data_IF_529911955803
#
_entry.id   IF_529911955803
#
_cell.length_a   1.000
_cell.length_b   1.000
_cell.length_c   1.000
_cell.angle_alpha   90.00
_cell.angle_beta   90.00
_cell.angle_gamma   90.00
#
_symmetry.space_group_name_H-M   'P 1'
#
loop_
_entity.id
_entity.type
_entity.pdbx_description
1 polymer ?
#
# COMPACT_ATOMS: atom_id res chain seq x y z
N UNK A 1 -19.17 -26.27 -77.54
CA UNK A 1 -17.95 -26.45 -77.52
C UNK A 1 -17.55 -26.37 -75.84
N UNK A 2 -17.25 -27.69 -75.04
CA UNK A 2 -16.78 -27.43 -73.96
C UNK A 2 -15.77 -26.36 -73.58
N UNK A 3 -15.93 -25.64 -73.00
CA UNK A 3 -14.89 -25.06 -72.72
C UNK A 3 -13.81 -25.24 -71.52
N UNK A 4 -12.81 -24.90 -71.73
CA UNK A 4 -11.88 -25.67 -70.56
C UNK A 4 -12.18 -25.06 -68.59
N UNK A 5 -13.13 -24.56 -68.77
CA UNK A 5 -13.83 -24.23 -67.51
C UNK A 5 -14.14 -25.57 -66.58
N UNK A 6 -14.86 -26.44 -66.81
CA UNK A 6 -14.72 -27.22 -65.78
C UNK A 6 -13.82 -28.04 -64.46
N UNK A 7 -12.56 -28.10 -65.02
CA UNK A 7 -11.56 -28.39 -64.21
C UNK A 7 -11.17 -27.14 -63.53
N UNK A 8 -11.31 -26.02 -64.14
CA UNK A 8 -10.80 -24.55 -63.48
C UNK A 8 -11.42 -24.30 -62.46
N UNK A 9 -12.74 -24.92 -61.77
CA UNK A 9 -13.38 -24.90 -61.06
C UNK A 9 -12.74 -25.58 -59.43
N UNK A 10 -11.91 -26.67 -60.23
CA UNK A 10 -11.15 -27.64 -58.94
C UNK A 10 -9.89 -27.50 -59.32
N UNK A 11 -8.85 -27.00 -59.23
CA UNK A 11 -7.70 -27.17 -59.87
C UNK A 11 -7.12 -28.27 -59.40
N UNK A 12 -6.44 -28.97 -59.70
CA UNK A 12 -5.63 -30.35 -59.04
C UNK A 12 -4.30 -29.97 -59.44
N UNK A 13 -2.97 -30.40 -58.82
CA UNK A 13 -1.73 -29.72 -58.71
C UNK A 13 -1.67 -31.13 -59.46
N UNK A 14 -1.50 -31.29 -60.87
CA UNK A 14 -0.93 -32.44 -61.68
C UNK A 14 0.95 -32.64 -61.26
N UNK A 15 1.22 -34.32 -61.63
CA UNK A 15 2.46 -34.77 -61.36
C UNK A 15 3.19 -34.66 -62.15
N UNK A 16 4.12 -33.82 -62.98
CA UNK A 16 4.85 -33.56 -64.35
C UNK A 16 3.46 -32.72 -65.06
N UNK A 17 4.22 -32.08 -66.42
CA UNK A 17 3.51 -31.62 -67.77
C UNK A 17 3.76 -33.13 -68.52
N UNK A 18 2.66 -33.40 -69.13
CA UNK A 18 2.85 -34.29 -70.09
C UNK A 18 3.82 -33.59 -71.31
N UNK A 19 4.30 -34.75 -71.57
CA UNK A 19 5.24 -34.39 -72.71
C UNK A 19 4.00 -35.16 -74.30
N UNK A 20 3.81 -34.46 -75.66
CA UNK A 20 3.67 -35.19 -76.41
C UNK A 20 4.86 -36.06 -77.05
N UNK A 21 4.34 -37.37 -77.20
CA UNK A 21 5.03 -38.33 -77.90
C UNK A 21 5.28 -38.16 -79.40
N UNK A 22 5.62 -39.44 -80.32
CA UNK A 22 5.78 -39.40 -81.50
C UNK A 22 4.35 -40.72 -81.89
N UNK A 23 4.72 -41.05 -80.81
CA UNK A 23 3.18 -41.68 -81.15
C UNK A 23 1.97 -41.54 -80.99
N UNK A 24 1.35 -40.36 -80.67
CA UNK A 24 0.49 -39.89 -79.98
C UNK A 24 -0.59 -39.03 -81.16
N UNK A 25 -1.76 -39.68 -80.87
CA UNK A 25 -2.72 -39.37 -82.39
C UNK A 25 -2.93 -37.89 -81.66
N UNK A 26 -3.24 -37.28 -83.42
CA UNK A 26 -3.68 -35.24 -83.41
C UNK A 26 -4.91 -35.86 -83.07
N UNK A 27 -5.34 -35.66 -81.78
CA UNK A 27 -6.78 -35.01 -81.31
C UNK A 27 -7.02 -33.90 -81.12
N UNK A 28 -7.66 -33.11 -81.56
CA UNK A 28 -8.22 -31.92 -80.63
C UNK A 28 -9.09 -32.09 -80.14
N UNK A 29 -9.77 -31.09 -79.28
CA UNK A 29 -10.90 -30.82 -78.51
C UNK A 29 -10.98 -30.97 -77.04
N UNK A 30 -11.82 -30.82 -76.58
CA UNK A 30 -11.09 -30.78 -74.89
C UNK A 30 -10.92 -31.89 -74.06
N UNK A 31 -10.97 -32.68 -74.75
CA UNK A 31 -10.41 -34.14 -74.38
C UNK A 31 -9.47 -34.54 -74.75
N UNK A 32 -8.85 -34.19 -75.84
CA UNK A 32 -7.68 -34.26 -76.92
C UNK A 32 -6.51 -33.73 -76.48
N UNK A 33 -5.72 -35.46 -76.54
CA UNK A 33 -3.98 -35.33 -75.97
C UNK A 33 -3.52 -33.60 -76.57
N UNK A 34 -3.48 -33.45 -77.73
CA UNK A 34 -3.00 -32.26 -78.08
C UNK A 34 -2.79 -30.96 -77.38
N UNK A 35 -4.29 -30.92 -76.73
CA UNK A 35 -4.95 -30.03 -75.02
C UNK A 35 -4.18 -30.12 -74.08
N UNK A 36 -3.72 -31.42 -73.70
CA UNK A 36 -3.15 -31.57 -72.33
C UNK A 36 -2.21 -30.93 -71.62
N UNK A 37 -1.22 -30.91 -72.44
CA UNK A 37 -0.43 -29.58 -71.94
C UNK A 37 -0.43 -28.22 -71.59
N UNK A 38 -1.64 -27.93 -72.13
CA UNK A 38 -1.86 -26.61 -71.89
C UNK A 38 -3.12 -26.49 -70.68
N UNK A 39 -3.74 -27.43 -70.59
CA UNK A 39 -5.03 -27.88 -69.69
C UNK A 39 -4.24 -28.17 -68.18
N UNK A 40 -3.34 -29.03 -68.16
CA UNK A 40 -2.28 -29.31 -66.89
C UNK A 40 -1.84 -27.69 -66.60
N UNK A 41 -1.11 -26.90 -67.22
CA UNK A 41 -0.51 -25.87 -67.29
C UNK A 41 -1.46 -24.96 -66.72
N UNK A 42 -2.65 -24.72 -67.08
CA UNK A 42 -4.17 -23.83 -66.51
C UNK A 42 -3.98 -23.75 -65.33
N UNK A 43 -4.44 -25.54 -65.15
CA UNK A 43 -4.56 -26.18 -63.33
C UNK A 43 -3.67 -25.68 -62.45
N UNK A 44 -2.34 -25.83 -62.85
CA UNK A 44 -1.27 -24.95 -62.08
C UNK A 44 -1.18 -23.84 -61.68
N UNK A 45 -1.44 -22.75 -62.71
CA UNK A 45 -1.48 -21.89 -62.65
C UNK A 45 -2.42 -21.11 -61.77
N UNK A 46 -3.55 -21.72 -61.79
CA UNK A 46 -4.61 -21.61 -60.86
C UNK A 46 -4.60 -22.25 -59.34
N UNK A 47 -3.86 -23.21 -59.38
CA UNK A 47 -4.14 -24.06 -58.12
C UNK A 47 -2.81 -22.97 -56.87
N UNK A 48 -1.74 -22.65 -57.89
CA UNK A 48 -0.62 -21.87 -56.91
C UNK A 48 -1.05 -20.23 -56.97
N UNK A 49 -1.99 -19.87 -57.88
CA UNK A 49 -2.53 -18.58 -57.56
C UNK A 49 -4.03 -19.03 -55.90
N UNK A 50 -4.77 -19.89 -56.13
CA UNK A 50 -5.48 -19.67 -55.25
C UNK A 50 -4.49 -20.58 -53.69
N UNK A 51 -3.82 -20.66 -53.42
CA UNK A 51 -2.40 -21.24 -52.62
C UNK A 51 -1.92 -19.94 -52.53
N UNK A 52 -1.34 -19.15 -53.01
CA UNK A 52 -0.63 -18.08 -52.76
C UNK A 52 -1.92 -16.55 -51.67
N UNK A 53 -3.19 -17.18 -52.75
CA UNK A 53 -4.18 -16.38 -51.80
C UNK A 53 -4.48 -16.59 -50.35
N UNK A 54 -4.45 -18.17 -50.41
CA UNK A 54 -4.86 -18.99 -48.72
C UNK A 54 -3.64 -18.33 -47.85
N UNK A 55 -2.48 -18.27 -48.94
CA UNK A 55 -1.07 -18.23 -47.53
C UNK A 55 -1.02 -17.03 -47.67
N UNK A 56 -1.54 -15.60 -47.86
CA UNK A 56 -1.46 -14.14 -47.39
C UNK A 56 -1.83 -14.41 -46.36
N UNK A 57 -0.87 -13.56 -45.64
CA UNK A 57 -0.98 -13.42 -44.01
C UNK A 57 -1.83 -12.23 -44.09
N UNK A 58 -3.14 -12.44 -43.06
CA UNK A 58 -3.99 -11.24 -42.85
C UNK A 58 -3.78 -10.10 -42.11
N UNK A 59 -4.63 -8.76 -41.64
CA UNK A 59 -3.73 -8.10 -40.77
C UNK A 59 -3.62 -8.83 -39.09
N UNK A 60 -2.56 -7.80 -38.98
CA UNK A 60 -1.65 -8.67 -37.90
C UNK A 60 -3.10 -7.55 -36.28
N UNK A 61 -3.19 -8.41 -35.16
CA UNK A 61 -3.61 -7.66 -34.05
C UNK A 61 -2.80 -8.21 -33.23
N UNK A 62 -3.47 -7.71 -31.83
CA UNK A 62 -2.64 -7.95 -30.42
C UNK A 62 -2.85 -9.59 -30.09
N UNK A 63 -3.37 -10.30 -31.00
CA UNK A 63 -4.04 -11.59 -30.33
C UNK A 63 -3.96 -12.82 -31.57
N UNK A 64 -3.11 -11.65 -32.97
CA UNK A 64 -3.03 -12.69 -34.06
C UNK A 64 -1.89 -12.01 -35.03
N UNK A 65 -0.82 -12.85 -35.55
CA UNK A 65 0.16 -12.65 -36.70
C UNK A 65 -0.31 -12.06 -37.49
N UNK A 66 -0.18 -11.38 -37.88
CA UNK A 66 0.05 -10.52 -39.39
C UNK A 66 0.83 -9.85 -40.09
N UNK A 67 0.11 -8.53 -41.25
CA UNK A 67 1.00 -7.33 -41.27
C UNK A 67 0.02 -6.63 -40.95
N UNK A 68 0.91 -5.70 -40.82
CA UNK A 68 0.79 -4.75 -39.52
C UNK A 68 0.68 -3.11 -40.71
N UNK A 69 -0.36 -2.79 -40.13
CA UNK A 69 -0.79 -1.10 -40.44
C UNK A 69 -0.15 -0.28 -39.93
N UNK A 70 0.54 0.72 -41.06
CA UNK A 70 1.10 1.63 -39.87
C UNK A 70 0.23 2.92 -39.96
N UNK A 71 0.07 3.95 -39.20
CA UNK A 71 -0.85 5.57 -38.96
C UNK A 71 0.23 6.64 -38.33
N UNK A 72 -0.16 7.76 -38.81
CA UNK A 72 0.30 8.85 -38.43
C UNK A 72 -0.53 10.08 -37.08
N UNK A 73 -2.10 9.50 -37.18
CA UNK A 73 -2.74 10.00 -36.63
C UNK A 73 -2.23 10.19 -34.92
N UNK A 74 -2.16 10.88 -34.29
CA UNK A 74 -1.93 11.32 -33.08
C UNK A 74 -2.80 11.00 -31.54
N UNK A 75 -4.12 10.79 -32.30
CA UNK A 75 -5.70 10.88 -31.56
C UNK A 75 -5.90 9.23 -31.57
N UNK A 76 -5.25 8.15 -32.29
CA UNK A 76 -5.81 7.39 -32.69
C UNK A 76 -6.17 6.04 -31.56
N UNK A 77 -7.51 5.57 -31.76
CA UNK A 77 -7.68 4.52 -30.67
C UNK A 77 -7.68 2.90 -31.24
N UNK A 78 -7.26 2.88 -32.17
CA UNK A 78 -7.30 1.68 -33.08
C UNK A 78 -6.32 0.42 -32.92
N UNK A 79 -6.86 -0.77 -32.30
CA UNK A 79 -5.76 -1.40 -31.69
C UNK A 79 -5.18 -2.47 -33.43
N UNK A 80 -5.35 -2.22 -34.47
CA UNK A 80 -5.47 -2.52 -35.74
C UNK A 80 -4.20 -1.75 -36.27
N UNK A 81 -4.24 -0.79 -36.07
CA UNK A 81 -2.86 0.25 -36.44
C UNK A 81 -1.59 0.68 -35.23
N UNK A 82 -0.20 0.04 -36.37
CA UNK A 82 0.84 0.52 -35.60
C UNK A 82 1.32 1.91 -35.60
N UNK A 83 1.74 2.84 -34.44
CA UNK A 83 1.83 4.15 -34.59
C UNK A 83 3.54 4.32 -35.45
N UNK A 84 3.57 5.06 -36.16
CA UNK A 84 4.66 5.54 -36.89
C UNK A 84 5.53 6.48 -36.23
N UNK A 85 7.19 6.79 -36.17
CA UNK A 85 7.96 7.84 -35.85
C UNK A 85 7.34 9.14 -35.60
N UNK A 86 6.41 9.49 -37.21
CA UNK A 86 6.36 10.60 -37.40
C UNK A 86 4.92 11.18 -36.20
N UNK A 87 3.62 9.97 -35.90
CA UNK A 87 2.96 9.93 -34.69
C UNK A 87 3.18 10.37 -33.56
N UNK A 88 4.63 9.11 -33.35
CA UNK A 88 5.28 9.46 -32.10
C UNK A 88 5.90 11.18 -31.40
N UNK A 89 6.20 11.75 -33.05
CA UNK A 89 7.12 13.12 -32.74
C UNK A 89 6.27 13.92 -32.41
N UNK A 90 5.27 14.02 -33.20
CA UNK A 90 3.76 14.75 -33.44
C UNK A 90 3.36 14.67 -31.84
N UNK A 91 2.95 13.78 -31.15
CA UNK A 91 2.68 13.78 -29.81
C UNK A 91 3.31 13.94 -28.51
N UNK A 92 5.00 14.07 -28.56
CA UNK A 92 5.66 14.20 -27.66
C UNK A 92 5.77 16.16 -28.26
N UNK A 93 6.15 16.59 -29.47
CA UNK A 93 6.10 18.00 -29.30
C UNK A 93 4.95 18.65 -28.91
N UNK A 94 3.27 17.91 -29.10
CA UNK A 94 2.39 18.13 -27.81
C UNK A 94 2.28 18.69 -26.45
N UNK A 95 3.01 17.50 -25.88
CA UNK A 95 3.01 17.05 -24.36
C UNK A 95 4.52 18.70 -24.32
N UNK A 96 5.48 18.84 -25.14
CA UNK A 96 6.58 19.55 -24.91
C UNK A 96 5.54 21.01 -24.85
N UNK A 97 4.77 21.42 -25.69
CA UNK A 97 3.95 22.60 -25.85
C UNK A 97 2.84 22.65 -24.55
N UNK A 98 2.45 21.96 -24.17
CA UNK A 98 1.15 21.78 -23.43
C UNK A 98 2.10 21.89 -21.75
N UNK A 99 3.59 21.40 -21.67
CA UNK A 99 4.44 21.56 -20.54
C UNK A 99 4.69 23.11 -20.64
N UNK A 100 4.97 24.53 -21.51
CA UNK A 100 5.84 25.18 -21.62
C UNK A 100 3.76 25.94 -21.13
N UNK A 101 2.97 25.93 -21.80
CA UNK A 101 2.24 26.69 -20.62
C UNK A 101 1.36 26.40 -19.65
N UNK A 102 1.84 25.43 -18.51
CA UNK A 102 1.08 25.13 -17.32
C UNK A 102 2.45 26.12 -16.30
N UNK A 103 1.11 26.05 -15.31
CA UNK A 103 2.00 26.93 -13.70
C UNK A 103 3.72 26.22 -13.71
N UNK A 104 4.51 26.99 -13.37
CA UNK A 104 5.61 26.17 -13.37
C UNK A 104 5.83 25.86 -11.41
N UNK A 105 6.68 24.61 -11.19
CA UNK A 105 6.39 24.36 -9.69
C UNK A 105 6.87 25.20 -9.05
N UNK A 106 6.28 25.78 -7.68
CA UNK A 106 6.95 26.95 -7.19
C UNK A 106 6.10 28.12 -7.62
N UNK A 107 5.31 28.36 -8.22
CA UNK A 107 4.33 28.81 -8.64
C UNK A 107 3.29 29.00 -7.69
N UNK A 108 2.93 30.26 -6.74
CA UNK A 108 2.08 30.55 -5.60
C UNK A 108 0.64 31.13 -6.73
N UNK A 109 -0.62 30.42 -5.64
CA UNK A 109 -1.66 30.65 -6.51
C UNK A 109 -2.70 31.24 -5.28
N UNK A 110 -3.54 32.23 -5.71
CA UNK A 110 -4.85 32.73 -5.09
C UNK A 110 -5.95 32.64 -5.02
N UNK A 111 -6.93 31.72 -4.01
CA UNK A 111 -8.44 31.63 -3.97
C UNK A 111 -9.03 32.49 -3.46
N UNK A 112 -10.08 33.07 -3.86
CA UNK A 112 -10.82 34.18 -3.48
C UNK A 112 -11.52 33.18 -2.04
N UNK A 113 -12.06 31.78 -2.06
CA UNK A 113 -12.65 31.34 -1.42
C UNK A 113 -11.73 29.93 -0.82
N UNK A 114 -12.64 29.36 0.26
CA UNK A 114 -11.84 28.33 1.24
C UNK A 114 -11.73 26.97 0.12
N UNK A 115 -10.81 27.03 -0.12
CA UNK A 115 -10.71 25.10 -0.69
C UNK A 115 -9.82 23.75 -0.22
N UNK A 116 -10.79 22.87 0.37
CA UNK A 116 -10.13 22.19 1.23
C UNK A 116 -8.65 21.20 0.77
N UNK A 117 -8.28 21.09 -0.68
CA UNK A 117 -7.74 20.39 -1.35
C UNK A 117 -7.45 20.52 -2.79
N UNK A 118 -6.26 20.88 -3.20
CA UNK A 118 -6.23 21.17 -4.54
C UNK A 118 -4.90 20.11 -5.20
N UNK A 119 -5.52 19.36 -6.17
CA UNK A 119 -4.35 18.11 -6.33
C UNK A 119 -2.95 18.61 -6.82
N UNK A 120 -2.34 18.38 -6.64
CA UNK A 120 -0.68 19.16 -7.16
C UNK A 120 -0.34 20.42 -6.07
N UNK A 121 -0.59 20.62 -5.52
CA UNK A 121 -0.41 22.07 -5.04
C UNK A 121 -0.21 21.71 -3.10
N UNK A 122 0.43 22.37 -2.50
CA UNK A 122 0.65 22.38 -1.07
C UNK A 122 -0.02 24.30 -0.23
N UNK A 123 -0.49 24.32 0.32
CA UNK A 123 -0.92 25.49 1.24
C UNK A 123 0.30 25.99 1.27
N UNK A 124 0.16 27.48 1.00
CA UNK A 124 1.55 28.26 1.50
C UNK A 124 1.29 28.81 2.71
N UNK A 125 1.15 28.31 4.07
CA UNK A 125 1.54 28.62 5.32
C UNK A 125 2.60 28.46 6.40
N UNK A 126 3.72 28.19 5.23
CA UNK A 126 4.99 28.34 6.10
C UNK A 126 5.29 26.89 6.60
N UNK A 127 4.68 25.80 6.69
CA UNK A 127 4.82 24.80 7.02
C UNK A 127 6.18 24.12 6.29
N UNK A 128 6.43 22.75 6.80
CA UNK A 128 7.45 22.06 5.82
C UNK A 128 7.29 21.02 4.99
N UNK A 129 7.50 20.32 4.30
CA UNK A 129 7.40 19.45 3.26
C UNK A 129 8.29 18.34 2.92
N UNK A 130 8.04 17.41 2.84
CA UNK A 130 9.24 15.95 2.56
C UNK A 130 9.91 16.12 1.21
N UNK A 131 10.90 16.43 1.13
CA UNK A 131 12.09 16.51 0.05
C UNK A 131 11.95 15.34 -1.12
N UNK A 132 11.70 14.09 -0.45
CA UNK A 132 11.58 13.28 -1.43
C UNK A 132 10.33 13.16 -1.89
N UNK A 133 9.36 13.13 -1.48
CA UNK A 133 8.05 13.54 -2.35
C UNK A 133 7.98 14.67 -3.33
N UNK A 134 8.80 15.65 -2.80
CA UNK A 134 8.40 17.35 -3.63
C UNK A 134 10.16 17.82 -4.13
N UNK A 135 10.88 16.92 -4.89
CA UNK A 135 12.37 17.20 -5.16
C UNK A 135 12.26 18.69 -5.77
N UNK A 136 11.65 18.61 -7.11
CA UNK A 136 11.19 19.73 -7.51
C UNK A 136 11.25 20.89 -6.69
N UNK A 137 10.15 21.00 -5.98
CA UNK A 137 9.59 21.87 -5.23
C UNK A 137 10.68 22.49 -3.95
N UNK A 138 11.54 21.80 -3.84
CA UNK A 138 12.71 22.04 -2.90
C UNK A 138 13.80 22.57 -3.46
N UNK A 139 14.00 22.21 -4.98
CA UNK A 139 14.97 22.87 -5.76
C UNK A 139 14.55 24.27 -6.16
N UNK A 140 13.32 24.52 -6.44
CA UNK A 140 13.13 25.72 -6.75
C UNK A 140 13.28 26.65 -5.55
N UNK A 141 12.90 26.43 -4.63
CA UNK A 141 12.37 27.16 -2.74
C UNK A 141 13.61 27.13 -2.70
N UNK A 142 15.06 26.52 -2.39
CA UNK A 142 16.07 26.32 -1.76
C UNK A 142 16.28 25.75 -0.24
N UNK A 143 14.79 25.24 -0.35
CA UNK A 143 15.09 24.40 1.39
C UNK A 143 13.78 23.58 1.34
N UNK A 144 13.19 23.22 2.59
CA UNK A 144 12.30 22.38 2.60
C UNK A 144 10.84 23.19 3.15
N UNK A 145 11.17 24.40 3.48
CA UNK A 145 10.06 24.97 4.14
C UNK A 145 8.81 25.95 2.69
N UNK A 146 7.62 25.92 2.86
CA UNK A 146 6.95 26.63 2.04
C UNK A 146 6.45 28.05 2.60
N UNK A 147 6.28 28.99 1.91
CA UNK A 147 6.45 30.76 1.76
C UNK A 147 4.67 30.61 2.77
N UNK A 148 5.65 31.28 3.58
CA UNK A 148 4.20 31.99 4.68
C UNK A 148 3.39 33.54 4.03
N UNK A 149 2.32 32.96 3.08
CA UNK A 149 1.58 33.83 2.57
C UNK A 149 0.07 34.32 3.08
N UNK A 150 0.51 33.52 4.51
CA UNK A 150 -0.92 34.52 5.34
C UNK A 150 -1.34 36.06 5.97
N UNK A 151 -1.83 36.53 6.29
CA UNK A 151 -2.06 37.81 6.84
C UNK A 151 -1.00 38.14 7.96
N UNK A 152 0.12 39.02 7.73
CA UNK A 152 1.06 39.22 8.41
C UNK A 152 0.79 39.62 9.74
N UNK A 153 -0.30 39.66 10.31
CA UNK A 153 -0.76 40.42 11.86
C UNK A 153 -0.19 39.04 12.64
N UNK A 154 0.48 39.56 13.75
CA UNK A 154 1.48 38.42 14.26
C UNK A 154 0.57 38.07 15.39
N UNK A 155 0.58 36.41 15.59
CA UNK A 155 -0.02 36.01 16.47
C UNK A 155 0.23 36.68 17.98
N UNK A 156 -1.14 36.94 18.45
CA UNK A 156 -0.30 37.10 20.21
C UNK A 156 -0.13 39.04 20.33
N UNK A 157 -0.70 39.29 19.22
CA UNK A 157 -0.81 41.47 19.29
C UNK A 157 -2.29 41.51 20.36
N UNK A 158 -1.30 42.66 20.75
CA UNK A 158 -2.68 43.16 21.35
C UNK A 158 -3.23 44.39 20.66
N UNK A 159 -4.84 43.96 20.42
CA UNK A 159 -5.97 44.74 19.34
C UNK A 159 -6.73 45.68 20.98
N UNK A 160 -6.88 46.89 20.38
CA UNK A 160 -7.83 47.95 21.15
C UNK A 160 -9.06 47.79 19.99
N UNK A 161 -9.75 46.92 20.15
CA UNK A 161 -11.09 47.10 20.04
C UNK A 161 -12.12 47.58 20.00
N UNK A 162 -12.32 48.47 19.24
CA UNK A 162 -14.03 49.95 19.63
C UNK A 162 -15.37 49.20 18.91
N UNK A 163 -15.42 48.58 18.13
CA UNK A 163 -16.77 47.94 17.68
C UNK A 163 -17.21 46.71 18.48
N UNK A 164 -19.14 46.92 19.02
CA UNK A 164 -19.72 45.96 19.35
C UNK A 164 -19.61 44.85 18.91
N UNK A 165 -20.68 43.58 19.35
CA UNK A 165 -21.24 42.79 18.50
C UNK A 165 -19.78 41.69 18.07
N UNK A 166 -20.15 40.69 17.69
CA UNK A 166 -19.37 39.37 17.10
C UNK A 166 -18.11 39.76 16.96
N UNK A 167 -17.05 39.14 17.52
CA UNK A 167 -14.99 39.50 17.47
C UNK A 167 -14.89 38.78 15.74
N UNK A 168 -14.27 38.93 14.55
CA UNK A 168 -13.84 38.73 14.01
C UNK A 168 -13.31 36.98 14.20
N UNK A 169 -13.23 36.08 13.54
CA UNK A 169 -13.40 34.33 13.65
C UNK A 169 -11.23 34.46 14.74
N UNK A 170 -10.42 35.92 13.81
CA UNK A 170 -9.09 35.57 14.06
C UNK A 170 -8.92 36.56 15.81
N UNK A 171 -9.74 37.01 16.14
CA UNK A 171 -9.81 37.97 17.29
C UNK A 171 -10.35 36.71 18.66
N UNK A 172 -9.83 37.29 19.93
CA UNK A 172 -10.45 36.54 20.66
C UNK A 172 -10.29 37.55 22.08
N UNK A 173 -10.94 37.93 23.29
CA UNK A 173 -10.74 38.31 23.78
C UNK A 173 -9.76 38.10 25.08
N UNK A 174 -8.96 38.97 25.77
CA UNK A 174 -8.30 38.97 26.75
C UNK A 174 -9.00 39.38 27.86
N UNK A 175 -9.84 37.62 28.25
CA UNK A 175 -10.89 38.25 28.92
C UNK A 175 -10.01 36.85 30.14
N UNK A 176 -9.37 36.42 30.69
CA UNK A 176 -9.16 35.19 31.34
C UNK A 176 -9.34 34.10 30.84
N UNK A 177 -9.97 33.62 29.79
CA UNK A 177 -11.29 32.67 29.62
C UNK A 177 -9.49 31.43 29.18
N UNK A 178 -9.98 30.23 28.88
CA UNK A 178 -9.06 29.35 28.82
C UNK A 178 -9.32 29.02 27.32
N UNK A 179 -8.68 28.63 26.32
CA UNK A 179 -8.94 28.20 24.98
C UNK A 179 -8.40 26.72 24.17
N UNK A 180 -8.58 26.50 22.97
CA UNK A 180 -8.58 25.21 22.69
C UNK A 180 -6.98 25.40 22.12
N UNK A 181 -5.96 24.41 22.36
CA UNK A 181 -4.37 24.36 22.06
C UNK A 181 -4.20 23.88 20.23
N UNK A 182 -5.38 23.40 19.89
CA UNK A 182 -6.11 22.87 18.82
C UNK A 182 -6.37 23.89 17.81
N UNK A 183 -7.42 24.66 18.25
CA UNK A 183 -7.82 25.75 17.43
C UNK A 183 -6.82 27.08 17.83
N UNK A 184 -6.06 27.07 18.49
CA UNK A 184 -5.24 28.78 18.29
C UNK A 184 -3.95 27.72 18.42
N UNK A 185 -3.21 26.97 17.71
CA UNK A 185 -1.73 26.14 17.92
C UNK A 185 -0.53 27.33 18.37
N UNK A 186 -0.59 28.23 17.34
CA UNK A 186 0.64 29.30 17.09
C UNK A 186 0.19 30.16 18.35
N UNK A 187 -0.71 30.47 18.75
CA UNK A 187 -0.72 31.39 20.27
C UNK A 187 -0.31 30.83 21.20
N UNK A 188 -0.60 29.46 21.35
CA UNK A 188 -0.31 28.00 22.16
C UNK A 188 1.50 27.94 21.96
N UNK A 189 1.65 28.02 20.95
CA UNK A 189 3.39 27.57 20.29
C UNK A 189 4.25 28.96 21.04
N UNK A 190 3.85 30.15 21.27
CA UNK A 190 4.25 31.78 21.59
C UNK A 190 4.06 31.65 23.25
N UNK A 191 2.92 31.43 23.79
CA UNK A 191 2.53 31.66 25.04
C UNK A 191 2.53 30.42 26.22
N UNK A 192 2.78 29.45 25.49
CA UNK A 192 2.20 28.03 26.31
C UNK A 192 1.56 28.01 27.38
N UNK A 193 1.10 28.09 28.53
CA UNK A 193 0.45 28.16 30.02
C UNK A 193 1.25 29.65 30.67
N UNK A 194 1.46 30.38 29.60
CA UNK A 194 1.96 31.76 30.56
C UNK A 194 1.39 32.56 31.47
N UNK A 195 -0.03 32.12 31.13
CA UNK A 195 -1.58 33.12 31.28
C UNK A 195 -2.39 31.81 32.46
N UNK A 196 -1.85 30.63 32.44
CA UNK A 196 -2.76 29.43 32.92
C UNK A 196 -2.57 28.29 32.43
N UNK A 197 -2.59 27.27 32.97
CA UNK A 197 -2.58 25.98 32.30
C UNK A 197 -3.75 25.09 31.20
N UNK A 198 -4.81 25.96 31.85
CA UNK A 198 -5.88 25.54 31.13
C UNK A 198 -6.40 24.36 32.34
N UNK A 199 -6.83 23.28 31.37
CA UNK A 199 -7.44 21.67 31.91
C UNK A 199 -5.73 21.07 31.92
N UNK A 200 -4.79 21.33 31.64
CA UNK A 200 -3.44 20.79 32.08
C UNK A 200 -3.33 20.02 30.43
N UNK A 201 -4.16 19.77 29.33
CA UNK A 201 -3.92 18.93 28.48
C UNK A 201 -4.59 19.61 26.85
N UNK A 202 -5.46 19.87 27.09
CA UNK A 202 -6.07 20.36 25.86
C UNK A 202 -6.73 22.04 25.68
N UNK A 203 -6.53 22.66 26.71
CA UNK A 203 -7.09 24.18 26.90
C UNK A 203 -5.32 25.26 27.24
N UNK A 204 -5.38 26.25 27.14
CA UNK A 204 -4.25 27.02 28.04
C UNK A 204 -5.13 28.72 27.98
N UNK A 205 -4.85 29.19 29.11
CA UNK A 205 -5.45 30.67 29.47
C UNK A 205 -5.02 31.91 28.90
N UNK A 206 -5.64 32.17 28.99
CA UNK A 206 -5.00 34.00 28.01
C UNK A 206 -4.90 34.96 28.79
N UNK A 207 -4.31 35.94 29.02
CA UNK A 207 -4.80 37.25 30.00
C UNK A 207 -6.25 37.94 30.44
N UNK A 208 -6.36 38.80 31.56
CA UNK A 208 -6.97 39.06 31.81
C UNK A 208 -6.62 40.43 31.61
N UNK A 209 -7.22 41.02 30.63
CA UNK A 209 -6.62 42.88 31.02
C UNK A 209 -7.63 43.73 31.05
N UNK A 210 -8.96 43.01 31.54
CA UNK A 210 -10.49 44.47 31.90
C UNK A 210 -9.84 44.76 32.57
N UNK A 211 -9.89 46.17 32.65
CA UNK A 211 -9.51 46.93 33.68
C UNK A 211 -7.99 47.72 34.17
N UNK A 212 -7.37 47.00 33.39
CA UNK A 212 -5.94 47.23 33.46
C UNK A 212 -5.33 48.19 32.59
N UNK A 213 -4.16 48.45 32.89
CA UNK A 213 -3.37 50.10 32.49
C UNK A 213 -2.11 49.03 31.63
N UNK A 214 -2.21 49.03 30.45
CA UNK A 214 -0.62 49.19 29.70
C UNK A 214 0.72 49.93 30.02
N UNK A 215 1.50 49.35 30.85
CA UNK A 215 2.78 50.01 30.89
C UNK A 215 3.94 49.33 30.07
N UNK A 216 4.49 49.65 29.43
CA UNK A 216 5.55 49.47 28.69
C UNK A 216 7.28 48.78 29.53
N UNK A 217 6.74 47.33 28.98
CA UNK A 217 8.24 46.75 30.09
C UNK A 217 9.81 47.63 30.02
N UNK A 218 10.64 47.46 30.97
CA UNK A 218 11.56 48.43 31.39
C UNK A 218 12.77 48.02 30.52
N UNK A 219 12.59 46.59 30.12
CA UNK A 219 13.68 46.15 29.30
C UNK A 219 15.00 46.55 29.22
N UNK A 220 15.25 46.35 30.46
CA UNK A 220 16.86 47.27 30.82
C UNK A 220 17.08 48.83 31.09
N UNK A 221 16.29 49.20 30.73
CA UNK A 221 15.85 50.65 31.04
C UNK A 221 16.62 51.49 32.15
N UNK A 222 16.11 50.54 33.51
CA UNK A 222 16.51 51.17 34.78
C UNK A 222 15.54 52.12 35.55
N UNK A 223 14.55 52.08 34.99
CA UNK A 223 12.81 52.76 35.08
C UNK A 223 12.41 52.27 36.12
N UNK A 224 11.90 51.23 35.66
CA UNK A 224 10.86 49.95 36.67
C UNK A 224 11.87 48.36 36.73
N UNK A 225 12.81 48.84 37.94
CA UNK A 225 13.78 47.12 37.80
C UNK A 225 13.25 46.27 38.50
N UNK A 226 13.36 44.89 38.09
CA UNK A 226 12.78 43.68 38.23
C UNK A 226 11.05 43.57 37.79
N UNK A 227 10.74 44.39 37.29
CA UNK A 227 9.64 43.69 36.92
C UNK A 227 9.41 42.71 35.74
N UNK A 228 8.95 41.41 35.50
CA UNK A 228 8.54 40.52 34.62
C UNK A 228 7.46 41.27 33.58
N UNK A 229 7.49 40.66 32.11
CA UNK A 229 6.82 41.34 31.64
C UNK A 229 5.29 40.67 31.60
N UNK A 230 4.64 41.29 31.37
CA UNK A 230 2.81 40.54 31.65
C UNK A 230 2.66 40.43 33.15
N UNK A 231 3.01 40.88 34.58
CA UNK A 231 3.30 41.06 35.06
C UNK A 231 2.30 42.11 35.74
N UNK A 232 1.21 41.67 36.92
CA UNK A 232 0.13 42.80 37.61
C UNK A 232 0.99 43.28 38.15
N UNK A 233 0.51 44.99 38.41
CA UNK A 233 1.27 45.96 39.41
C UNK A 233 -0.64 46.19 39.91
N UNK A 234 -0.41 46.13 41.27
CA UNK A 234 -1.94 47.07 42.12
C UNK A 234 -1.90 49.30 41.83
N UNK A 235 -2.77 49.53 41.90
CA UNK A 235 -2.34 50.57 42.14
C UNK A 235 -1.51 51.58 43.05
N UNK A 236 -0.78 52.51 42.84
CA UNK A 236 0.35 53.44 44.32
C UNK A 236 0.52 54.79 43.45
N UNK A 237 0.17 55.93 44.60
CA UNK A 237 0.69 56.98 44.52
C UNK A 237 1.68 57.27 44.95
N UNK A 238 2.37 58.19 44.45
CA UNK A 238 4.00 58.95 44.91
C UNK A 238 3.82 59.28 46.09
N UNK A 239 4.87 58.71 47.01
CA UNK A 239 4.95 58.79 48.26
C UNK A 239 4.69 60.49 48.89
N UNK A 240 4.39 60.97 49.65
CA UNK A 240 3.87 62.11 50.14
C UNK A 240 3.62 62.47 51.16
N UNK A 241 3.81 63.77 51.86
CA UNK A 241 3.32 64.02 53.35
C UNK A 241 2.29 65.32 53.38
N UNK A 242 1.53 65.58 54.35
CA UNK A 242 0.89 66.72 54.61
C UNK A 242 1.39 66.92 55.88
N UNK A 243 1.22 68.66 56.01
CA UNK A 243 1.68 69.09 57.20
C UNK A 243 0.59 69.89 57.75
N UNK A 244 -0.25 69.50 59.22
CA UNK A 244 -0.86 70.54 59.58
C UNK A 244 -0.31 71.45 60.47
N UNK A 245 -0.70 72.64 60.36
CA UNK A 245 -0.30 73.92 61.43
C UNK A 245 -1.15 73.43 62.59
N UNK A 246 -0.98 73.63 64.16
CA UNK A 246 -1.59 73.54 64.98
C UNK A 246 -2.25 74.77 65.36
N UNK A 247 -3.69 75.03 65.41
CA UNK A 247 -4.24 76.00 65.40
C UNK A 247 -4.28 75.93 66.94
N UNK A 248 -3.89 77.45 67.35
CA UNK A 248 -4.60 77.79 68.99
C UNK A 248 -5.64 77.66 69.14
N UNK A 249 -5.63 76.88 70.38
CA UNK A 249 -7.28 76.57 71.01
C UNK A 249 -7.01 76.72 72.41
N UNK A 250 -7.89 76.83 73.60
CA UNK A 250 -7.80 77.24 74.44
C UNK A 250 -8.06 75.60 75.04
N UNK A 251 -7.61 74.85 76.03
CA UNK A 251 -7.83 73.99 76.52
C UNK A 251 -8.66 74.41 78.10
N UNK A 252 -9.40 73.65 78.11
CA UNK A 252 -9.81 74.09 79.77
C UNK A 252 -10.18 72.28 80.26
N UNK A 253 -9.62 71.26 79.69
CA UNK A 253 -9.50 69.64 80.58
C UNK A 253 -8.62 70.01 81.82
N UNK A 254 -7.17 70.43 81.84
CA UNK A 254 -6.58 69.94 82.87
C UNK A 254 -6.60 70.63 84.25
N UNK A 255 -7.29 71.62 84.52
CA UNK A 255 -7.56 72.19 85.27
C UNK A 255 -6.22 72.78 86.13
N UNK A 256 -5.62 73.55 85.57
CA UNK A 256 -4.33 74.23 85.60
C UNK A 256 -3.15 74.79 85.03
N UNK A 257 -2.71 75.99 84.41
CA UNK A 257 -1.78 76.31 83.50
C UNK A 257 -1.87 75.64 82.77
N UNK A 258 -1.89 77.10 81.38
CA UNK A 258 -2.09 77.33 80.15
C UNK A 258 -0.99 76.55 79.46
N UNK A 259 -1.38 75.30 78.97
CA UNK A 259 -0.34 74.81 77.83
C UNK A 259 -0.01 75.75 76.28
N UNK A 260 1.21 76.26 76.23
CA UNK A 260 1.72 77.00 75.14
C UNK A 260 0.90 75.79 73.75
N UNK A 261 0.97 74.68 73.80
CA UNK A 261 0.33 74.16 72.72
C UNK A 261 -0.29 72.60 73.26
N UNK A 262 -2.13 72.49 72.95
CA UNK A 262 -2.94 71.04 73.41
C UNK A 262 -2.86 70.21 71.82
N UNK A 263 -2.68 69.32 71.20
CA UNK A 263 -2.68 68.75 70.78
C UNK A 263 -3.90 67.66 71.22
N UNK A 264 -5.48 67.80 71.16
CA UNK A 264 -5.95 67.24 71.70
C UNK A 264 -7.35 66.34 70.20
N UNK A 265 -6.37 66.66 69.27
CA UNK A 265 -6.80 65.98 68.09
C UNK A 265 -5.48 65.61 67.04
N UNK A 266 -5.44 64.46 66.61
CA UNK A 266 -4.38 64.48 65.57
C UNK A 266 -5.24 64.70 64.03
N UNK A 267 -4.91 65.82 63.66
CA UNK A 267 -5.24 66.47 62.42
C UNK A 267 -5.26 65.31 60.98
N UNK A 268 -6.07 64.14 60.69
CA UNK A 268 -5.74 63.15 60.07
C UNK A 268 -6.93 63.86 58.84
N UNK A 269 -6.06 63.68 57.33
CA UNK A 269 -6.52 64.38 56.40
C UNK A 269 -8.08 63.42 56.44
N UNK A 270 -9.14 63.70 55.91
CA UNK A 270 -9.89 62.80 55.27
C UNK A 270 -9.53 61.61 53.83
N UNK A 271 -10.35 60.66 53.89
CA UNK A 271 -10.23 60.24 52.85
C UNK A 271 -10.73 60.51 51.43
N UNK A 272 -10.03 61.21 50.10
CA UNK A 272 -10.12 61.73 48.86
C UNK A 272 -10.02 60.91 48.14
N UNK A 273 -10.90 60.38 47.11
CA UNK A 273 -11.00 59.64 46.14
C UNK A 273 -11.88 58.69 45.33
N UNK A 274 -11.92 57.77 44.91
CA UNK A 274 -11.92 56.43 44.74
C UNK A 274 -11.55 55.12 44.92
N UNK A 275 -11.95 54.11 44.18
CA UNK A 275 -11.63 52.66 44.81
C UNK A 275 -10.45 52.41 44.85
N UNK A 276 -9.58 53.41 42.78
CA UNK A 276 -8.96 53.04 42.61
C UNK A 276 -8.18 54.86 41.97
N UNK A 277 -6.76 54.76 41.78
CA UNK A 277 -6.83 55.54 41.08
C UNK A 277 -6.42 55.53 39.60
N UNK A 278 -7.25 56.46 39.06
CA UNK A 278 -6.96 55.91 37.41
C UNK A 278 -6.93 57.46 36.63
N UNK A 279 -6.09 57.43 35.45
CA UNK A 279 -6.21 58.29 34.66
C UNK A 279 -7.47 58.36 33.69
N UNK A 280 -7.47 60.01 32.92
CA UNK A 280 -9.13 59.99 31.87
C UNK A 280 -8.53 58.87 30.76
N UNK A 281 -9.65 57.78 30.40
CA UNK A 281 -9.76 56.72 30.00
C UNK A 281 -11.15 56.64 29.31
N UNK A 282 -10.99 55.94 28.27
CA UNK A 282 -11.91 55.62 27.31
C UNK A 282 -11.63 53.80 27.30
N UNK A 283 -13.14 53.25 27.91
CA UNK A 283 -13.36 52.23 27.73
C UNK A 283 -12.81 51.56 26.01
N UNK A 284 -12.75 50.49 25.85
CA UNK A 284 -12.31 49.55 24.17
C UNK A 284 -12.23 48.00 24.82
N UNK A 285 -12.44 47.46 24.34
CA UNK A 285 -12.17 45.50 24.67
C UNK A 285 -10.86 45.45 24.02
N UNK A 286 -9.71 44.85 25.32
CA UNK A 286 -8.84 44.19 24.84
C UNK A 286 -8.83 42.78 24.03
N UNK A 287 -8.32 43.23 22.98
CA UNK A 287 -8.30 41.59 22.37
C UNK A 287 -7.18 41.43 21.79
N UNK A 288 -6.80 39.62 21.22
CA UNK A 288 -5.96 39.20 21.33
C UNK A 288 -5.98 38.28 19.79
N UNK A 289 -5.02 38.67 18.83
CA UNK A 289 -4.73 38.03 17.67
C UNK A 289 -4.30 36.72 17.80
N UNK A 290 -5.40 35.92 18.04
CA UNK A 290 -5.43 34.80 18.35
C UNK A 290 -5.06 33.52 17.03
N UNK A 291 -5.20 33.86 15.41
CA UNK A 291 -4.99 32.84 14.56
C UNK A 291 -4.29 33.96 13.62
N UNK A 292 -3.76 33.97 12.39
CA UNK A 292 -3.77 34.63 10.94
C UNK A 292 -4.75 34.77 10.67
N UNK A 293 -5.23 36.18 10.16
CA UNK A 293 -5.93 37.26 9.54
C UNK A 293 -5.99 36.03 8.16
N UNK A 294 -7.37 34.99 8.01
CA UNK A 294 -7.57 34.98 6.54
C UNK A 294 -8.67 36.15 6.12
N UNK A 295 -7.64 37.04 5.23
CA UNK A 295 -8.61 37.61 4.40
C UNK A 295 -10.09 37.35 3.04
N UNK A 296 -10.33 36.04 3.38
CA UNK A 296 -10.87 35.15 2.86
C UNK A 296 -10.00 34.57 1.33
N UNK A 297 -8.89 34.80 1.37
CA UNK A 297 -7.72 34.28 0.00
C UNK A 297 -6.60 33.03 0.82
N UNK A 298 -7.08 31.92 0.28
CA UNK A 298 -5.79 31.02 0.50
C UNK A 298 -5.45 30.93 -0.64
N UNK A 299 -3.66 30.79 -0.48
CA UNK A 299 -2.67 30.81 -0.76
C UNK A 299 -2.27 29.21 -1.41
N UNK A 300 -1.55 28.58 -2.13
CA UNK A 300 -1.40 27.49 -2.57
C UNK A 300 -0.23 27.56 -3.57
N UNK A 301 0.92 26.93 -3.18
CA UNK A 301 2.31 26.83 -4.14
C UNK A 301 1.78 25.61 -4.92
N UNK A 302 2.39 25.34 -6.22
CA UNK A 302 2.08 24.40 -7.25
C UNK A 302 3.82 22.96 -6.61
N UNK A 303 2.87 22.23 -6.25
CA UNK A 303 4.35 20.70 -5.82
C UNK A 303 4.58 19.69 -6.83
N UNK A 304 3.55 19.92 -7.33
CA UNK A 304 3.95 18.93 -8.86
C UNK A 304 2.48 19.37 -9.71
N UNK A 305 2.80 18.76 -11.40
CA UNK A 305 1.78 18.25 -12.05
C UNK A 305 2.01 16.69 -11.83
N UNK A 306 0.06 16.85 -12.36
CA UNK A 306 0.51 14.89 -11.44
C UNK A 306 1.25 14.17 -12.84
N UNK A 307 2.06 13.14 -11.58
CA UNK A 307 2.90 12.21 -12.41
C UNK A 307 2.21 10.72 -12.41
N UNK A 308 1.32 10.81 -13.65
CA UNK A 308 1.01 9.47 -13.24
C UNK A 308 2.09 8.28 -14.04
N UNK A 309 2.57 7.42 -13.19
CA UNK A 309 3.57 6.68 -13.48
C UNK A 309 5.46 6.86 -13.11
N UNK A 310 5.49 6.92 -12.22
CA UNK A 310 7.46 6.92 -11.49
C UNK A 310 7.93 6.01 -12.17
N UNK A 311 7.33 4.74 -13.18
CA UNK A 311 8.46 3.95 -14.23
C UNK A 311 8.70 4.55 -15.15
N UNK A 312 9.94 4.84 -15.47
CA UNK A 312 10.51 5.52 -17.07
C UNK A 312 10.35 3.85 -17.51
N UNK A 313 8.97 4.18 -18.21
CA UNK A 313 8.63 2.60 -19.27
C UNK A 313 9.82 2.66 -20.22
N UNK A 314 10.93 2.34 -20.49
CA UNK A 314 12.24 2.01 -20.79
C UNK A 314 11.64 1.21 -21.81
N UNK A 315 10.55 1.67 -23.16
CA UNK A 315 9.86 1.23 -24.01
C UNK A 315 11.22 0.60 -25.28
N UNK A 316 12.24 1.53 -25.33
CA UNK A 316 13.66 0.46 -25.70
C UNK A 316 13.92 -0.91 -25.20
N UNK A 317 14.35 -0.97 -23.94
CA UNK A 317 14.73 -2.12 -22.98
C UNK A 317 13.41 -3.29 -23.01
N UNK A 318 12.37 -2.81 -22.81
CA UNK A 318 11.19 -4.02 -22.93
C UNK A 318 10.91 -4.49 -24.65
N UNK A 319 11.18 -2.99 -25.74
CA UNK A 319 10.93 -3.94 -27.18
C UNK A 319 12.01 -4.78 -27.26
N UNK A 320 13.30 -4.19 -27.50
CA UNK A 320 14.56 -5.58 -27.10
C UNK A 320 14.54 -6.97 -26.37
N UNK A 321 13.69 -7.01 -24.79
CA UNK A 321 13.54 -7.49 -24.66
C UNK A 321 12.32 -8.77 -25.36
N UNK A 322 11.37 -8.04 -25.61
CA UNK A 322 10.37 -8.92 -26.51
C UNK A 322 10.85 -9.24 -27.68
N UNK A 323 11.94 -8.67 -28.56
CA UNK A 323 12.88 -9.17 -29.78
C UNK A 323 13.24 -10.02 -29.24
N UNK A 324 14.08 -10.27 -28.62
CA UNK A 324 14.82 -11.78 -28.09
C UNK A 324 13.95 -12.51 -27.39
N UNK A 325 13.04 -12.65 -26.95
CA UNK A 325 11.83 -13.68 -26.66
C UNK A 325 11.00 -14.30 -28.09
N UNK A 326 10.44 -13.43 -28.90
CA UNK A 326 9.84 -13.80 -29.98
C UNK A 326 10.46 -14.72 -30.65
N UNK A 327 11.58 -15.28 -31.06
CA UNK A 327 11.83 -16.16 -31.85
C UNK A 327 13.03 -16.77 -31.95
N UNK A 328 12.95 -17.34 -29.91
CA UNK A 328 13.73 -18.36 -30.57
C UNK A 328 12.90 -19.95 -29.86
N UNK A 329 13.07 -20.92 -30.33
CA UNK A 329 12.85 -22.28 -29.97
C UNK A 329 13.50 -22.31 -28.97
N UNK A 330 12.75 -22.10 -27.70
CA UNK A 330 13.28 -22.24 -26.08
C UNK A 330 13.24 -23.86 -25.83
N UNK A 331 13.97 -24.70 -26.49
CA UNK A 331 14.08 -26.45 -25.69
C UNK A 331 14.37 -26.45 -24.59
N UNK A 332 13.71 -26.65 -23.61
CA UNK A 332 14.01 -26.31 -22.03
C UNK A 332 14.75 -27.46 -21.68
N UNK A 333 16.22 -27.51 -20.71
CA UNK A 333 16.47 -29.11 -20.51
C UNK A 333 16.00 -29.45 -19.15
N UNK A 334 15.72 -30.29 -18.61
CA UNK A 334 14.91 -31.44 -16.94
C UNK A 334 15.74 -30.59 -16.10
N UNK A 335 17.11 -30.46 -16.48
CA UNK A 335 17.82 -29.55 -15.30
C UNK A 335 17.67 -28.07 -15.43
N UNK A 336 17.43 -27.15 -16.09
CA UNK A 336 16.46 -25.85 -15.69
C UNK A 336 15.27 -26.05 -15.46
N UNK A 337 14.16 -26.56 -15.05
CA UNK A 337 13.13 -26.84 -13.95
C UNK A 337 13.61 -27.25 -12.70
N UNK A 338 13.73 -25.80 -11.84
CA UNK A 338 13.90 -26.14 -10.38
C UNK A 338 13.14 -26.99 -9.68
N UNK A 339 13.05 -27.67 -8.62
CA UNK A 339 12.34 -28.50 -8.18
C UNK A 339 12.17 -30.01 -8.62
N UNK A 340 12.06 -30.47 -9.95
CA UNK A 340 11.71 -31.19 -10.83
C UNK A 340 11.92 -32.64 -9.90
N UNK A 341 13.12 -32.63 -9.18
CA UNK A 341 13.99 -33.80 -8.49
C UNK A 341 13.13 -34.07 -6.62
N UNK A 342 13.00 -32.97 -6.26
CA UNK A 342 11.86 -33.06 -5.10
C UNK A 342 10.69 -33.22 -5.39
N UNK A 343 10.21 -32.69 -6.80
CA UNK A 343 8.38 -33.00 -6.96
C UNK A 343 8.74 -34.57 -7.64
N UNK A 344 9.99 -35.43 -8.10
CA UNK A 344 10.11 -36.82 -8.25
C UNK A 344 10.08 -37.54 -6.87
N UNK A 345 10.27 -37.12 -5.65
CA UNK A 345 10.81 -37.64 -4.57
C UNK A 345 9.27 -37.79 -4.06
N UNK A 346 8.38 -36.48 -4.06
CA UNK A 346 7.21 -36.55 -3.60
C UNK A 346 5.87 -37.68 -4.07
N UNK A 347 6.58 -38.10 -5.17
CA UNK A 347 5.84 -39.22 -5.76
C UNK A 347 5.59 -40.68 -4.85
N UNK A 348 6.52 -40.64 -4.16
CA UNK A 348 6.69 -41.97 -3.38
C UNK A 348 6.02 -41.71 -1.86
N UNK A 349 5.25 -42.00 -1.44
CA UNK A 349 4.65 -41.90 0.38
C UNK A 349 5.15 -42.87 1.17
N UNK A 350 6.27 -42.53 2.36
CA UNK A 350 6.08 -43.75 3.09
C UNK A 350 5.56 -43.11 4.62
N UNK A 351 4.96 -43.90 5.48
CA UNK A 351 4.10 -43.53 6.48
C UNK A 351 4.39 -44.76 7.34
N UNK A 352 4.09 -44.46 8.81
CA UNK A 352 4.61 -45.54 10.27
C UNK A 352 3.35 -45.32 10.78
N UNK A 353 2.84 -47.05 10.95
CA UNK A 353 1.73 -46.82 11.83
C UNK A 353 1.64 -48.10 12.91
N UNK A 354 1.87 -47.66 14.39
CA UNK A 354 2.49 -48.40 14.81
C UNK A 354 3.73 -49.67 14.84
N UNK A 355 3.39 -50.82 14.53
CA UNK A 355 5.00 -51.47 14.41
C UNK A 355 4.91 -52.11 12.40
N UNK A 356 4.17 -51.03 11.73
CA UNK A 356 4.09 -51.38 10.31
C UNK A 356 4.85 -50.05 9.67
N UNK A 357 5.15 -50.56 8.78
CA UNK A 357 5.89 -49.66 7.60
C UNK A 357 4.93 -50.04 6.89
N UNK A 358 4.72 -48.49 5.99
CA UNK A 358 4.02 -48.28 4.70
C UNK A 358 4.53 -48.11 3.45
N UNK A 359 4.64 -47.94 2.17
CA UNK A 359 4.93 -47.35 1.09
C UNK A 359 3.90 -47.08 -0.04
N UNK A 360 3.39 -46.35 -0.45
CA UNK A 360 2.84 -46.22 -1.81
C UNK A 360 3.42 -45.59 -2.71
N UNK A 361 3.75 -46.50 -4.27
CA UNK A 361 4.45 -46.05 -4.94
C UNK A 361 3.38 -45.08 -5.90
N UNK A 362 3.79 -44.38 -6.54
CA UNK A 362 3.15 -43.87 -7.82
C UNK A 362 2.14 -44.38 -9.24
N UNK A 363 2.68 -45.45 -9.13
CA UNK A 363 1.93 -46.61 -10.00
C UNK A 363 0.49 -47.13 -9.47
N UNK A 364 0.58 -46.86 -8.32
CA UNK A 364 -0.78 -47.43 -7.38
C UNK A 364 0.05 -48.39 -6.37
N UNK A 365 1.12 -48.94 -6.53
CA UNK A 365 1.11 -50.10 -5.82
C UNK A 365 1.40 -49.80 -4.01
N UNK A 366 0.73 -50.34 -3.06
CA UNK A 366 0.90 -50.20 -1.73
C UNK A 366 2.02 -51.58 -0.79
N UNK A 367 2.48 -51.35 -0.16
CA UNK A 367 3.68 -52.11 0.57
C UNK A 367 3.01 -52.18 2.03
N UNK A 368 2.57 -53.04 2.52
CA UNK A 368 2.99 -52.64 4.15
C UNK A 368 3.66 -53.98 4.76
N UNK A 369 4.48 -53.43 5.70
CA UNK A 369 5.66 -54.59 6.40
C UNK A 369 5.45 -54.49 7.65
N UNK A 370 5.04 -55.50 8.87
CA UNK A 370 5.06 -54.87 9.93
C UNK A 370 5.11 -56.07 11.06
N UNK A 371 5.41 -56.36 11.98
CA UNK A 371 5.62 -57.55 13.34
C UNK A 371 3.90 -57.81 14.49
N UNK A 372 3.69 -58.80 14.61
CA UNK A 372 2.87 -59.14 15.45
C UNK A 372 3.62 -59.94 16.48
N UNK A 373 3.29 -59.28 17.83
CA UNK A 373 4.36 -60.77 18.58
C UNK A 373 2.62 -61.06 19.09
N UNK A 374 3.07 -62.67 19.48
CA UNK A 374 2.11 -63.66 19.90
C UNK A 374 2.85 -64.09 20.76
N UNK A 375 2.07 -64.06 22.17
CA UNK A 375 2.66 -64.37 23.59
C UNK A 375 1.77 -65.37 24.20
N UNK A 376 2.15 -67.12 24.38
CA UNK A 376 1.82 -68.08 24.88
C UNK A 376 0.71 -68.47 23.97
N UNK A 377 0.93 -68.97 22.65
CA UNK A 377 0.46 -69.36 21.54
C UNK A 377 -0.33 -70.96 21.84
N UNK A 378 -0.53 -71.93 23.18
CA UNK A 378 -0.99 -73.18 23.29
C UNK A 378 -1.10 -74.00 22.26
N UNK A 379 -0.70 -73.83 20.88
CA UNK A 379 -1.04 -74.84 20.13
C UNK A 379 -2.60 -74.76 20.02
N UNK A 380 -3.02 -73.45 19.93
CA UNK A 380 -4.12 -73.19 19.81
C UNK A 380 -4.58 -73.21 18.19
N UNK A 381 -5.70 -74.24 18.24
CA UNK A 381 -6.30 -74.25 16.47
C UNK A 381 -6.95 -72.94 15.94
N UNK A 382 -7.42 -72.07 16.18
CA UNK A 382 -8.12 -71.07 15.85
C UNK A 382 -7.34 -70.03 15.53
N UNK A 383 -7.75 -69.78 14.13
CA UNK A 383 -7.19 -68.89 12.92
C UNK A 383 -6.93 -67.52 13.73
N UNK A 384 -6.32 -66.30 13.71
CA UNK A 384 -5.70 -65.34 14.12
C UNK A 384 -6.20 -64.39 13.01
N UNK A 385 -6.46 -63.02 13.37
CA UNK A 385 -6.21 -62.05 12.22
C UNK A 385 -5.61 -60.91 13.10
N UNK A 386 -5.18 -60.72 11.72
CA UNK A 386 -4.38 -59.25 11.29
C UNK A 386 -5.08 -58.29 10.54
N UNK A 387 -6.06 -57.22 11.09
CA UNK A 387 -6.23 -55.75 10.51
C UNK A 387 -5.39 -55.14 9.88
N UNK A 388 -4.94 -55.03 8.71
CA UNK A 388 -3.93 -53.86 7.70
C UNK A 388 -4.35 -52.61 8.66
N UNK A 389 -3.10 -52.09 9.01
CA UNK A 389 -3.41 -50.82 9.06
C UNK A 389 -4.07 -49.42 8.22
N UNK A 390 -3.74 -49.80 6.86
CA UNK A 390 -4.18 -49.31 5.50
C UNK A 390 -5.10 -50.63 4.57
N UNK A 391 -6.56 -50.31 4.50
CA UNK A 391 -6.97 -51.18 3.71
C UNK A 391 -6.34 -50.85 2.13
N UNK A 392 -5.78 -52.24 1.87
CA UNK A 392 -6.01 -52.22 0.02
C UNK A 392 -7.06 -52.60 -0.97
N UNK A 393 -7.22 -52.34 -1.89
CA UNK A 393 -8.40 -52.43 -2.82
C UNK A 393 -8.61 -53.56 -3.04
N UNK A 394 -8.20 -54.42 -3.34
CA UNK A 394 -7.99 -56.03 -3.62
C UNK A 394 -6.94 -56.82 -2.45
N UNK A 395 -7.16 -57.85 -2.23
CA UNK A 395 -6.75 -58.74 -1.02
C UNK A 395 -5.00 -59.09 -1.52
N UNK A 396 -4.50 -58.86 -0.65
CA UNK A 396 -3.07 -58.43 -1.43
C UNK A 396 -2.66 -59.63 -0.99
N UNK A 397 -1.27 -60.00 -1.80
CA UNK A 397 -0.33 -61.06 -1.84
C UNK A 397 0.51 -61.17 -0.67
N UNK A 398 0.15 -61.87 0.67
CA UNK A 398 0.80 -61.92 2.06
C UNK A 398 1.70 -62.66 1.89
N UNK A 399 2.70 -62.47 2.64
CA UNK A 399 4.09 -63.42 2.94
C UNK A 399 4.43 -62.94 4.20
N UNK A 400 4.43 -63.85 5.18
CA UNK A 400 4.81 -64.41 6.60
C UNK A 400 5.67 -65.00 7.03
N UNK A 401 6.49 -64.87 8.18
CA UNK A 401 7.45 -65.49 8.37
C UNK A 401 7.58 -65.13 9.75
N UNK A 402 8.03 -66.45 10.73
CA UNK A 402 7.98 -66.73 12.16
C UNK A 402 9.93 -65.87 13.01
N UNK A 403 9.69 -65.19 13.85
CA UNK A 403 11.36 -65.53 14.39
C UNK A 403 10.67 -65.17 16.04
N UNK A 404 11.78 -65.99 16.96
CA UNK A 404 11.88 -66.04 18.11
C UNK A 404 13.19 -65.51 18.69
N UNK A 405 13.22 -64.86 19.86
CA UNK A 405 14.56 -64.73 20.61
C UNK A 405 15.99 -65.78 20.89
N UNK A 406 15.20 -67.02 20.71
CA UNK A 406 16.16 -67.80 21.18
C UNK A 406 15.76 -69.19 20.31
N UNK A 407 16.53 -70.07 19.78
CA UNK A 407 17.06 -71.70 19.61
C UNK A 407 15.53 -72.70 19.27
N UNK A 408 14.60 -72.05 19.38
CA UNK A 408 12.83 -72.75 19.13
C UNK A 408 11.95 -72.84 18.22
N UNK A 409 12.33 -72.19 17.30
CA UNK A 409 11.88 -71.68 15.75
C UNK A 409 12.09 -73.18 15.05
N UNK A 410 12.32 -74.39 15.72
CA UNK A 410 12.29 -75.49 15.32
C UNK A 410 10.73 -76.03 15.02
N UNK A 411 9.97 -76.66 13.79
CA UNK A 411 8.94 -77.42 13.60
C UNK A 411 7.90 -76.11 13.91
N UNK A 412 7.95 -75.23 13.73
CA UNK A 412 6.46 -74.53 13.75
C UNK A 412 6.54 -73.37 12.22
N UNK A 413 5.47 -72.77 11.67
CA UNK A 413 5.13 -72.42 10.74
C UNK A 413 3.76 -71.38 10.66
N UNK A 414 3.78 -70.34 10.12
CA UNK A 414 2.56 -69.87 9.58
C UNK A 414 1.93 -70.11 8.31
N UNK A 415 0.79 -70.09 8.47
CA UNK A 415 -0.09 -70.39 7.16
C UNK A 415 -1.17 -69.14 7.04
N UNK A 416 -0.98 -68.86 5.68
CA UNK A 416 -2.15 -67.82 5.69
C UNK A 416 -3.36 -68.61 5.15
N UNK A 417 -5.14 -68.36 5.30
CA UNK A 417 -5.99 -68.29 4.69
C UNK A 417 -6.01 -67.80 3.83
N UNK A 418 -6.07 -67.69 2.77
CA UNK A 418 -6.24 -67.00 1.76
C UNK A 418 -8.16 -67.17 1.59
N UNK A 419 -8.58 -67.41 1.68
CA UNK A 419 -10.23 -68.11 1.64
C UNK A 419 -10.84 -66.74 2.30
N UNK A 420 -10.38 -66.82 3.48
CA UNK A 420 -10.81 -65.75 4.81
C UNK A 420 -10.19 -64.38 4.65
N UNK A 421 -8.82 -64.24 4.37
CA UNK A 421 -8.42 -63.08 3.78
C UNK A 421 -8.99 -62.15 3.26
N UNK A 422 -9.02 -60.69 3.29
CA UNK A 422 -9.60 -60.02 2.44
C UNK A 422 -8.55 -58.89 2.22
N UNK A 423 -9.03 -57.34 1.70
CA UNK A 423 -8.88 -56.27 1.40
C UNK A 423 -7.92 -55.50 2.68
N UNK A 424 -8.85 -55.69 3.75
CA UNK A 424 -8.78 -55.16 5.12
C UNK A 424 -8.17 -55.89 6.11
N UNK A 425 -7.67 -57.21 5.79
CA UNK A 425 -7.33 -58.26 7.03
C UNK A 425 -6.77 -59.56 6.75
N UNK A 426 -5.57 -60.61 7.43
CA UNK A 426 -5.04 -61.74 6.64
C UNK A 426 -5.60 -62.36 7.96
N UNK A 427 -6.35 -63.44 7.54
CA UNK A 427 -6.37 -64.28 8.22
C UNK A 427 -5.08 -65.63 7.97
N UNK A 428 -4.60 -66.26 9.70
CA UNK A 428 -3.32 -66.88 9.85
C UNK A 428 -3.55 -68.13 10.78
N UNK A 429 -2.45 -69.18 10.86
CA UNK A 429 -2.31 -69.66 11.80
C UNK A 429 -1.58 -70.23 11.85
N UNK A 430 -0.93 -70.27 13.47
CA UNK A 430 0.22 -70.71 13.98
C UNK A 430 0.54 -72.08 14.52
N UNK A 431 1.10 -73.01 13.64
CA UNK A 431 1.15 -74.20 14.02
C UNK A 431 2.45 -74.79 14.25
N UNK A 432 2.28 -75.40 15.45
CA UNK A 432 3.76 -75.84 16.20
C UNK A 432 3.52 -77.63 16.85
N UNK A 433 4.27 -78.39 16.46
CA UNK A 433 3.85 -79.83 16.22
C UNK A 433 4.56 -80.41 17.74
N UNK A 434 5.19 -79.91 18.63
CA UNK A 434 6.24 -80.82 19.80
C UNK A 434 5.88 -79.90 20.68
N UNK A 435 6.89 -78.50 21.31
CA UNK A 435 7.82 -77.89 21.63
C UNK A 435 7.07 -76.45 22.73
N UNK A 436 6.34 -76.36 22.30
CA UNK A 436 5.23 -75.30 23.06
C UNK A 436 6.41 -74.03 23.60
N UNK A 437 6.92 -73.43 22.42
CA UNK A 437 7.63 -72.25 22.21
C UNK A 437 6.77 -71.30 22.54
N UNK A 438 6.75 -70.25 23.76
CA UNK A 438 6.09 -69.43 24.71
C UNK A 438 6.18 -68.58 23.87
N UNK A 439 6.75 -67.32 22.92
CA UNK A 439 6.38 -66.34 22.25
C UNK A 439 7.39 -66.12 21.16
N UNK A 440 6.49 -66.17 19.98
CA UNK A 440 6.60 -65.78 18.43
C UNK A 440 6.32 -64.59 17.99
N UNK A 441 6.92 -63.73 16.65
CA UNK A 441 6.83 -62.79 16.56
C UNK A 441 6.59 -63.44 15.11
N UNK A 442 5.18 -62.88 14.31
CA UNK A 442 5.05 -63.02 12.99
C UNK A 442 5.17 -61.75 12.32
N UNK A 443 6.39 -61.86 11.11
CA UNK A 443 6.09 -60.78 10.57
C UNK A 443 5.54 -60.81 8.90
N UNK A 444 5.32 -59.61 8.60
CA UNK A 444 4.20 -59.84 7.59
C UNK A 444 4.61 -58.74 6.42
N UNK A 445 4.61 -59.26 5.28
CA UNK A 445 4.61 -58.53 4.22
C UNK A 445 3.64 -58.86 3.60
N UNK A 446 2.88 -57.62 3.02
CA UNK A 446 1.96 -57.72 2.16
C UNK A 446 2.19 -55.92 0.95
N UNK A 447 1.75 -57.16 -0.14
CA UNK A 447 2.10 -56.30 -1.40
C UNK A 447 0.16 -56.09 -2.29
N UNK A 448 0.22 -54.85 -2.68
CA UNK A 448 -1.25 -54.85 -3.17
C UNK A 448 -1.58 -53.56 -3.95
N UNK A 449 -2.52 -52.82 -3.86
CA UNK A 449 -3.27 -51.55 -4.91
C UNK A 449 -3.74 -50.42 -4.02
N UNK A 450 -3.44 -49.52 -3.94
CA UNK A 450 -3.89 -48.33 -3.49
C UNK A 450 -4.70 -47.57 -4.37
N UNK A 451 -4.49 -47.40 -5.40
CA UNK A 451 -5.11 -46.98 -6.80
C UNK A 451 -5.35 -47.56 -7.52
#
# INVERSE_FOLDING_TARGET
MANITEELDNPQWAEGIYQLETTDPVLGGPNGIANRQAKELAARTQYLKKKQEEDKPGAASTTKAGIVQLSSATDSNSEELAATPKAVKAAYDKAVESAGKGLPVGAVIGFPRSITSQEGYLKADGSTFNQSTYPDLYRVLGGNRLPDMRDTTPVGELVMWTMDGALPDYLIDANGQNISRTAYPELFAKWGTRYGAGNGSTTFGVPDWRGEFPRFWDNGRGVDVGRALGSAQSDEFKSHTHGGVPQRAGDSDRGGAVSWFSIDGIGQTEAAGGSETRPRNVAVRACIVAKPSDKGINYWIKAYGKVTNAGVLDASTLAAGLQNKSDKGHTHRAAEINDFAEAVAALTVYQKIGTFDICKLPDGTQIESGTVRIQNHNNNPTARVLTWPLAFITAPVVVATLSAPEGNVRDIWVTIDSRQSNQSAVYYWVHEQIYNTPDVTVNFVAIGRWK
#
